data_IF_645247992519
#
_entry.id   IF_645247992519
#
_cell.length_a   1.000
_cell.length_b   1.000
_cell.length_c   1.000
_cell.angle_alpha   90.00
_cell.angle_beta   90.00
_cell.angle_gamma   90.00
#
_symmetry.space_group_name_H-M   'P 1'
#
loop_
_entity.id
_entity.type
_entity.pdbx_description
1 polymer ?
#
# COMPACT_ATOMS: atom_id res chain seq x y z
N UNK A 1 -20.18 -13.14 10.62
CA UNK A 1 -21.63 -13.81 10.81
C UNK A 1 -21.90 -13.90 9.21
N UNK A 2 -22.66 -15.21 9.40
CA UNK A 2 -23.54 -15.03 8.28
C UNK A 2 -24.58 -14.22 8.00
N UNK A 3 -24.89 -14.16 7.03
CA UNK A 3 -25.75 -12.90 6.80
C UNK A 3 -27.63 -13.41 7.03
N UNK A 4 -28.05 -12.83 7.22
CA UNK A 4 -29.46 -12.68 7.58
C UNK A 4 -30.25 -13.76 6.34
N UNK A 5 -29.73 -13.42 4.86
CA UNK A 5 -29.81 -14.24 3.50
C UNK A 5 -29.77 -15.50 3.62
N UNK A 6 -29.04 -15.80 4.66
CA UNK A 6 -28.50 -17.45 4.90
C UNK A 6 -29.30 -18.23 5.52
N UNK A 7 -29.56 -19.63 5.66
CA UNK A 7 -30.41 -20.41 5.97
C UNK A 7 -29.73 -20.77 7.74
N UNK A 8 -28.33 -20.41 7.71
CA UNK A 8 -27.13 -20.74 8.98
C UNK A 8 -26.97 -19.38 9.49
N UNK A 9 -28.14 -18.06 9.16
CA UNK A 9 -27.91 -16.71 9.22
C UNK A 9 -27.73 -16.80 10.95
N UNK A 10 -26.56 -15.97 11.27
CA UNK A 10 -25.91 -15.38 12.58
C UNK A 10 -24.87 -16.77 12.97
N UNK A 11 -24.72 -17.67 12.15
CA UNK A 11 -23.93 -18.41 12.56
C UNK A 11 -22.31 -17.49 12.71
N UNK A 12 -21.41 -18.19 13.66
CA UNK A 12 -20.02 -17.61 13.09
C UNK A 12 -19.01 -19.36 12.71
N UNK A 13 -18.47 -18.38 11.71
CA UNK A 13 -17.71 -19.78 10.89
C UNK A 13 -16.67 -19.72 11.39
N UNK A 14 -15.65 -21.03 11.30
CA UNK A 14 -14.35 -20.62 12.27
C UNK A 14 -13.28 -19.78 12.06
N UNK A 15 -12.26 -19.64 12.20
CA UNK A 15 -11.42 -18.75 12.32
C UNK A 15 -10.81 -19.30 10.84
N UNK A 16 -10.86 -18.38 9.91
CA UNK A 16 -10.14 -18.71 8.28
C UNK A 16 -8.55 -18.62 8.89
N UNK A 17 -8.01 -19.65 8.01
CA UNK A 17 -6.50 -20.07 8.12
C UNK A 17 -5.87 -19.49 6.48
N UNK A 18 -5.33 -18.31 6.44
CA UNK A 18 -4.10 -18.07 5.76
C UNK A 18 -3.37 -18.79 5.43
N UNK A 19 -2.49 -18.66 4.21
CA UNK A 19 -1.00 -19.73 3.95
C UNK A 19 -0.75 -18.88 3.38
N UNK A 20 1.06 -18.89 3.73
CA UNK A 20 2.07 -18.01 2.90
C UNK A 20 3.04 -18.77 2.58
N UNK A 21 3.55 -18.66 1.46
CA UNK A 21 5.28 -19.10 0.94
C UNK A 21 5.84 -18.15 0.38
N UNK A 22 7.02 -17.83 0.76
CA UNK A 22 8.42 -16.97 0.50
C UNK A 22 9.22 -17.39 0.23
N UNK A 23 10.12 -16.97 -0.49
CA UNK A 23 11.43 -16.71 -0.75
C UNK A 23 12.01 -15.56 -0.74
N UNK A 24 13.41 -15.34 -0.18
CA UNK A 24 14.09 -13.91 -0.47
C UNK A 24 15.37 -13.98 0.26
N UNK A 25 16.16 -12.46 -0.36
CA UNK A 25 17.48 -12.34 0.00
C UNK A 25 17.65 -11.25 0.95
N UNK A 26 18.06 -10.74 1.63
CA UNK A 26 18.96 -9.63 2.03
C UNK A 26 19.89 -9.29 2.02
N UNK A 27 20.65 -8.08 1.53
CA UNK A 27 21.97 -7.55 1.33
C UNK A 27 21.98 -6.25 1.69
N UNK A 28 23.23 -6.72 2.73
CA UNK A 28 23.89 -5.45 3.43
C UNK A 28 25.04 -4.92 2.84
N UNK A 29 24.97 -3.73 2.32
CA UNK A 29 26.29 -3.07 1.80
C UNK A 29 26.84 -2.02 2.96
N UNK A 30 26.75 -2.38 4.38
CA UNK A 30 27.25 -1.14 5.31
C UNK A 30 26.10 0.24 5.42
N UNK A 31 26.24 1.03 4.55
CA UNK A 31 25.52 1.92 4.70
C UNK A 31 23.72 2.09 4.04
N UNK A 32 24.08 0.78 3.53
CA UNK A 32 22.64 0.55 2.45
C UNK A 32 22.35 -0.40 2.62
N UNK A 33 21.09 -0.85 2.30
CA UNK A 33 20.86 -2.28 2.77
C UNK A 33 19.44 -2.51 1.33
N UNK A 34 19.58 -3.52 1.28
CA UNK A 34 18.33 -4.33 -0.16
C UNK A 34 17.66 -5.43 0.26
N UNK A 35 16.60 -5.52 0.00
CA UNK A 35 15.72 -7.06 0.06
C UNK A 35 15.46 -7.30 -1.06
N UNK A 36 15.30 -8.44 -1.52
CA UNK A 36 14.40 -8.64 -2.64
C UNK A 36 13.62 -10.39 -2.12
N UNK A 37 12.29 -10.25 -2.27
CA UNK A 37 11.62 -11.51 -2.49
C UNK A 37 10.46 -11.86 -3.48
N UNK A 38 9.70 -13.25 -3.21
CA UNK A 38 9.06 -13.67 -3.49
C UNK A 38 7.74 -14.38 -2.74
N UNK A 39 6.46 -14.17 -2.64
CA UNK A 39 5.65 -14.55 -2.14
C UNK A 39 4.52 -14.89 -3.08
N UNK A 40 3.76 -16.04 -2.14
CA UNK A 40 1.95 -16.70 -2.46
C UNK A 40 1.21 -16.47 -1.19
N UNK A 41 0.33 -15.47 -1.17
CA UNK A 41 -0.30 -15.65 -0.05
C UNK A 41 -1.65 -16.01 -0.37
N UNK A 42 -2.41 -17.55 -0.07
CA UNK A 42 -3.72 -17.93 -0.25
C UNK A 42 -4.66 -17.51 1.14
N UNK A 43 -5.62 -16.76 0.97
CA UNK A 43 -6.60 -16.67 2.18
C UNK A 43 -7.98 -16.84 1.81
N UNK A 44 -8.73 -17.51 2.00
CA UNK A 44 -10.16 -17.57 2.49
C UNK A 44 -11.03 -16.64 2.92
N UNK A 45 -12.07 -16.90 2.16
CA UNK A 45 -12.98 -15.83 2.57
C UNK A 45 -14.48 -16.68 2.59
N UNK A 46 -15.24 -16.39 3.71
CA UNK A 46 -16.85 -16.35 3.34
C UNK A 46 -17.58 -16.19 2.11
N UNK A 47 -18.69 -17.15 1.81
CA UNK A 47 -19.22 -16.69 0.61
C UNK A 47 -20.60 -17.38 0.16
N UNK A 48 -22.10 -16.54 -0.07
CA UNK A 48 -22.79 -17.42 0.21
C UNK A 48 -23.11 -18.60 -0.93
N UNK A 49 -23.47 -19.57 -1.00
CA UNK A 49 -23.39 -21.24 -2.30
C UNK A 49 -24.81 -21.40 -1.92
N UNK A 50 -25.53 -21.80 -2.77
CA UNK A 50 -26.69 -22.54 -3.22
C UNK A 50 -26.64 -24.09 -2.55
N UNK A 51 -27.32 -24.07 -2.16
CA UNK A 51 -27.06 -25.73 -1.97
C UNK A 51 -28.83 -26.44 -1.52
N UNK A 52 -29.19 -27.17 -2.83
CA UNK A 52 -30.64 -27.21 -3.49
C UNK A 52 -31.41 -26.14 -3.51
N UNK A 53 -32.29 -25.95 -2.43
CA UNK A 53 -33.22 -24.73 -2.63
C UNK A 53 -32.38 -23.81 -1.66
N UNK A 54 -31.54 -23.55 -0.77
CA UNK A 54 -30.91 -23.26 0.51
C UNK A 54 -29.80 -22.34 -0.23
N UNK A 55 -29.95 -21.09 0.48
CA UNK A 55 -28.21 -20.45 0.97
C UNK A 55 -27.64 -20.60 2.21
N UNK A 56 -26.59 -21.08 1.79
CA UNK A 56 -25.91 -21.40 3.06
C UNK A 56 -24.53 -20.50 2.48
N UNK A 57 -24.50 -19.89 3.95
CA UNK A 57 -22.97 -19.08 4.27
C UNK A 57 -21.55 -19.85 4.98
N UNK A 58 -21.07 -20.34 3.85
CA UNK A 58 -19.55 -20.79 3.99
C UNK A 58 -18.27 -20.18 3.64
N UNK A 59 -17.21 -20.81 4.06
CA UNK A 59 -15.75 -20.86 4.05
C UNK A 59 -15.39 -21.27 2.45
N UNK A 60 -16.37 -20.99 1.48
CA UNK A 60 -16.45 -21.92 -0.19
C UNK A 60 -15.12 -20.79 -1.31
N UNK A 61 -14.62 -19.53 -0.68
CA UNK A 61 -13.85 -18.26 -1.28
C UNK A 61 -12.73 -18.38 -1.02
N UNK A 62 -11.79 -18.50 -2.04
CA UNK A 62 -10.35 -18.38 -2.03
C UNK A 62 -9.52 -17.03 -2.74
N UNK A 63 -8.73 -16.27 -1.99
CA UNK A 63 -8.21 -15.22 -3.30
C UNK A 63 -6.69 -15.98 -3.14
N UNK A 64 -5.81 -15.70 -3.91
CA UNK A 64 -4.48 -15.92 -3.92
C UNK A 64 -3.79 -14.76 -4.42
N UNK A 65 -2.54 -14.26 -3.78
CA UNK A 65 -1.98 -13.18 -4.08
C UNK A 65 -0.48 -13.90 -4.09
N UNK A 66 0.12 -13.19 -5.21
CA UNK A 66 1.48 -13.64 -5.63
C UNK A 66 1.71 -12.49 -6.11
N UNK A 67 3.43 -12.56 -5.42
CA UNK A 67 4.10 -10.97 -5.33
C UNK A 67 5.44 -10.63 -5.94
N UNK A 68 6.36 -10.01 -6.81
CA UNK A 68 7.82 -9.72 -5.86
C UNK A 68 7.83 -8.06 -5.46
N UNK A 69 8.76 -8.39 -4.57
CA UNK A 69 9.04 -6.96 -3.51
C UNK A 69 10.60 -7.30 -4.27
N UNK A 70 10.71 -6.00 -3.93
CA UNK A 70 12.07 -5.11 -4.43
C UNK A 70 12.21 -4.11 -2.96
N UNK A 71 12.92 -3.79 -2.14
CA UNK A 71 13.05 -2.55 -1.09
C UNK A 71 14.40 -2.46 -1.24
N UNK A 72 14.82 -1.31 -0.83
CA UNK A 72 16.24 0.00 -0.41
C UNK A 72 15.99 0.54 0.98
N UNK A 73 16.67 0.54 1.30
CA UNK A 73 16.58 1.61 2.78
C UNK A 73 18.04 1.71 2.94
N UNK A 74 18.81 2.82 3.72
CA UNK A 74 20.08 3.26 3.98
C UNK A 74 20.53 4.85 3.51
N UNK A 75 21.57 5.10 2.85
CA UNK A 75 22.66 5.84 2.67
C UNK A 75 23.67 5.72 1.34
N UNK A 76 22.82 6.06 -0.06
CA UNK A 76 23.68 5.61 -0.94
C UNK A 76 24.94 6.07 -1.51
N UNK A 77 24.96 7.65 -0.61
CA UNK A 77 26.38 8.68 -0.38
C UNK A 77 26.23 9.18 0.37
N UNK A 78 27.10 9.78 1.30
CA UNK A 78 27.46 10.81 2.30
C UNK A 78 26.43 11.99 2.21
N UNK A 79 25.50 12.14 3.01
CA UNK A 79 24.04 13.26 2.61
C UNK A 79 22.83 12.70 1.75
N UNK A 80 23.41 11.55 1.50
CA UNK A 80 21.91 11.27 0.26
C UNK A 80 21.51 9.94 0.95
N UNK A 81 19.45 9.71 1.43
CA UNK A 81 19.37 8.51 2.29
C UNK A 81 18.33 8.60 1.03
N UNK A 82 17.67 7.07 0.88
CA UNK A 82 16.86 6.41 0.25
C UNK A 82 15.77 5.72 1.11
N UNK A 83 14.74 5.72 0.86
CA UNK A 83 13.72 4.69 1.96
C UNK A 83 12.52 4.63 0.64
N UNK A 84 12.37 3.37 0.16
CA UNK A 84 11.36 3.12 -0.51
C UNK A 84 11.39 1.38 -1.20
N UNK A 85 10.30 1.36 -1.69
CA UNK A 85 10.40 0.00 -2.88
C UNK A 85 9.38 -0.55 -3.74
N UNK A 86 9.28 -1.45 -4.31
CA UNK A 86 8.21 -1.46 -5.58
C UNK A 86 7.86 -2.89 -5.02
N UNK A 87 6.55 -3.13 -5.64
CA UNK A 87 5.96 -4.52 -5.31
C UNK A 87 5.14 -4.66 -6.52
N UNK A 88 5.26 -5.65 -7.37
CA UNK A 88 4.54 -6.34 -8.53
C UNK A 88 3.55 -7.42 -7.82
N UNK A 89 2.37 -7.45 -8.36
CA UNK A 89 1.31 -8.48 -7.28
C UNK A 89 0.55 -8.68 -8.82
N UNK A 90 -0.06 -9.83 -8.18
CA UNK A 90 -0.86 -10.55 -9.13
C UNK A 90 -1.91 -11.43 -8.35
N UNK A 91 -2.54 -10.14 -7.84
CA UNK A 91 -4.10 -11.30 -6.91
C UNK A 91 -4.76 -11.96 -8.08
N UNK A 92 -5.62 -13.05 -7.80
CA UNK A 92 -6.87 -13.79 -8.54
C UNK A 92 -7.57 -14.58 -7.23
N UNK A 93 -8.74 -14.40 -8.00
CA UNK A 93 -9.92 -15.28 -7.14
C UNK A 93 -10.11 -16.86 -7.51
N UNK A 94 -9.17 -17.29 -6.99
CA UNK A 94 -8.55 -18.52 -7.03
C UNK A 94 -10.33 -19.58 -7.03
N UNK A 95 -11.05 -19.54 -6.05
CA UNK A 95 -12.09 -20.03 -5.49
C UNK A 95 -13.90 -18.70 -5.56
N UNK A 96 -14.17 -19.16 -6.12
CA UNK A 96 -15.61 -18.69 -5.61
C UNK A 96 -17.03 -19.23 -6.25
N UNK A 97 -18.57 -18.79 -5.59
CA UNK A 97 -19.02 -19.44 -6.09
C UNK A 97 -19.88 -18.97 -7.54
N UNK A 98 -18.85 -18.00 -8.20
CA UNK A 98 -19.50 -18.05 -9.50
C UNK A 98 -18.37 -18.41 -10.27
N UNK A 99 -18.55 -18.99 -12.04
CA UNK A 99 -17.60 -18.94 -12.49
C UNK A 99 -17.14 -18.20 -13.34
N UNK A 100 -17.82 -17.22 -13.24
CA UNK A 100 -17.88 -16.19 -14.16
C UNK A 100 -16.87 -14.86 -13.62
N UNK A 101 -16.83 -15.03 -12.35
CA UNK A 101 -15.54 -14.06 -10.97
C UNK A 101 -14.38 -14.95 -10.98
N UNK A 102 -14.10 -16.13 -10.86
CA UNK A 102 -13.45 -17.22 -10.67
C UNK A 102 -12.13 -16.92 -11.85
N UNK A 103 -10.83 -16.65 -11.34
CA UNK A 103 -9.66 -16.33 -12.14
C UNK A 103 -9.55 -14.62 -12.21
N UNK A 104 -10.87 -13.76 -11.85
CA UNK A 104 -10.84 -12.13 -11.86
C UNK A 104 -9.94 -12.19 -10.55
N UNK A 105 -9.03 -10.38 -11.16
CA UNK A 105 -8.47 -9.85 -10.01
C UNK A 105 -9.19 -9.33 -9.17
N UNK A 106 -8.84 -9.61 -7.74
CA UNK A 106 -9.85 -9.01 -6.43
C UNK A 106 -9.93 -7.43 -6.61
N UNK A 107 -11.13 -7.20 -6.28
CA UNK A 107 -11.10 -5.50 -5.92
C UNK A 107 -9.64 -4.78 -4.56
N UNK A 108 -9.55 -3.73 -5.35
CA UNK A 108 -8.91 -2.86 -4.48
C UNK A 108 -7.24 -3.43 -4.81
N UNK A 109 -7.09 -4.34 -5.63
CA UNK A 109 -5.88 -5.07 -5.55
C UNK A 109 -4.92 -4.22 -6.93
N UNK A 110 -3.86 -3.78 -6.64
CA UNK A 110 -2.81 -3.14 -7.75
C UNK A 110 -2.14 -4.22 -8.54
N UNK A 111 -1.63 -3.37 -9.83
CA UNK A 111 -1.22 -4.62 -10.00
C UNK A 111 0.59 -4.55 -9.95
N UNK A 112 0.88 -3.21 -9.72
CA UNK A 112 2.42 -2.31 -8.94
C UNK A 112 1.83 -1.37 -8.05
N UNK A 113 2.56 -1.51 -6.87
CA UNK A 113 2.93 -0.47 -5.89
C UNK A 113 3.93 0.08 -6.23
N UNK A 114 4.53 1.17 -6.05
CA UNK A 114 5.65 2.01 -5.68
C UNK A 114 5.75 3.21 -5.03
N UNK A 115 6.88 3.17 -3.98
CA UNK A 115 6.89 4.39 -3.00
C UNK A 115 8.36 4.58 -2.71
N UNK A 116 9.14 5.87 -3.05
CA UNK A 116 9.93 6.02 -3.02
C UNK A 116 10.53 7.39 -2.61
N UNK A 117 10.98 7.19 -1.38
CA UNK A 117 11.80 8.63 -0.38
C UNK A 117 13.39 8.89 -0.84
N UNK A 118 13.63 10.02 -0.72
CA UNK A 118 14.79 10.36 -1.13
C UNK A 118 15.18 12.00 -0.45
N UNK A 119 16.36 11.85 1.23
CA UNK A 119 16.56 12.83 1.66
C UNK A 119 18.08 13.01 1.24
N UNK A 120 18.44 14.58 0.99
CA UNK A 120 19.72 15.08 0.53
C UNK A 120 19.89 16.20 1.44
N UNK A 121 21.16 15.44 2.44
CA UNK A 121 21.60 17.19 3.25
C UNK A 121 22.54 17.91 2.21
N UNK A 122 22.42 19.40 1.67
CA UNK A 122 22.93 19.80 0.91
C UNK A 122 24.11 20.38 1.69
N UNK A 123 25.44 20.02 0.66
CA UNK A 123 26.69 20.29 1.10
C UNK A 123 27.01 22.31 1.12
N UNK A 124 25.63 23.17 0.30
CA UNK A 124 25.86 24.21 0.56
C UNK A 124 25.23 25.21 1.48
N UNK A 125 24.47 24.83 2.52
CA UNK A 125 24.02 24.96 3.66
C UNK A 125 23.49 24.19 4.51
N UNK A 126 24.47 24.19 5.97
CA UNK A 126 24.45 22.99 6.66
C UNK A 126 23.40 23.06 7.57
N UNK A 127 23.17 21.71 8.04
CA UNK A 127 22.09 21.71 8.44
C UNK A 127 20.37 21.66 7.46
N UNK A 128 20.47 21.95 6.34
CA UNK A 128 19.44 22.03 5.44
C UNK A 128 19.56 20.90 5.00
N UNK A 129 18.41 20.04 4.61
CA UNK A 129 18.00 18.69 4.45
C UNK A 129 16.92 19.01 3.03
N UNK A 130 16.83 18.29 2.50
CA UNK A 130 15.83 18.65 1.10
C UNK A 130 15.41 17.32 1.22
N UNK A 131 14.17 16.85 0.65
CA UNK A 131 13.38 15.83 0.48
C UNK A 131 12.37 15.73 -0.42
N UNK A 132 12.25 14.34 -1.20
CA UNK A 132 11.26 14.04 -2.29
C UNK A 132 10.18 12.84 -1.79
N UNK A 133 9.10 12.37 -2.30
CA UNK A 133 8.88 11.35 -2.09
C UNK A 133 7.78 11.02 -3.44
N UNK A 134 8.19 9.91 -4.11
CA UNK A 134 7.32 9.76 -5.01
C UNK A 134 6.32 8.20 -4.71
N UNK A 135 5.26 8.40 -4.77
CA UNK A 135 4.34 7.37 -4.58
C UNK A 135 3.68 7.09 -5.74
N UNK A 136 3.34 6.00 -6.44
CA UNK A 136 2.48 5.26 -7.60
C UNK A 136 1.51 4.02 -7.02
N UNK A 137 0.24 3.99 -7.37
CA UNK A 137 -0.45 3.01 -7.22
C UNK A 137 -1.11 2.73 -8.60
N UNK A 138 -0.71 1.18 -9.24
CA UNK A 138 -1.23 1.02 -10.36
C UNK A 138 -2.74 0.89 -10.20
N UNK A 139 -3.50 1.22 -11.64
CA UNK A 139 -4.79 0.50 -11.83
C UNK A 139 -5.46 -0.11 -10.40
N UNK A 140 -7.09 -0.18 -10.02
CA UNK A 140 -7.50 -1.18 -9.28
C UNK A 140 -9.25 -1.52 -9.64
N UNK A 141 -9.16 -2.51 -9.62
CA UNK A 141 -11.23 -2.87 -10.41
C UNK A 141 -11.92 -2.59 -9.01
N UNK A 142 -12.57 -2.29 -9.22
CA UNK A 142 -14.06 -1.64 -8.06
C UNK A 142 -15.17 -2.85 -7.78
N UNK A 143 -15.27 -4.21 -8.57
CA UNK A 143 -15.99 -4.88 -8.66
C UNK A 143 -15.64 -6.32 -9.32
N UNK A 144 -15.99 -7.30 -8.13
CA UNK A 144 -15.16 -8.91 -9.09
C UNK A 144 -15.98 -9.26 -10.32
N UNK A 145 -16.60 -8.34 -11.11
CA UNK A 145 -16.49 -9.50 -12.33
C UNK A 145 -15.16 -8.61 -13.47
N UNK A 146 -14.65 -7.46 -12.81
CA UNK A 146 -13.68 -6.52 -13.21
C UNK A 146 -14.26 -5.96 -14.39
N UNK A 147 -15.11 -5.55 -14.51
CA UNK A 147 -15.99 -4.32 -15.40
C UNK A 147 -15.53 -3.40 -15.41
N UNK A 148 -15.47 -2.45 -13.99
CA UNK A 148 -15.16 -1.43 -13.68
C UNK A 148 -13.94 -1.20 -13.15
N UNK A 149 -12.97 -0.04 -13.29
CA UNK A 149 -12.07 0.16 -12.82
C UNK A 149 -11.61 1.21 -12.41
N UNK A 150 -10.82 1.88 -11.04
CA UNK A 150 -10.49 3.25 -10.63
C UNK A 150 -8.99 2.91 -12.06
N UNK A 151 -8.12 4.62 -12.58
CA UNK A 151 -7.13 4.55 -12.70
C UNK A 151 -6.33 4.73 -11.95
N UNK A 152 -4.88 4.14 -12.68
CA UNK A 152 -3.03 4.27 -11.67
C UNK A 152 -3.69 6.02 -11.29
N UNK A 153 -2.27 6.41 -10.34
CA UNK A 153 -2.12 7.36 -10.01
C UNK A 153 -1.01 7.74 -9.73
N UNK A 154 -0.02 8.61 -9.68
CA UNK A 154 1.04 9.15 -8.95
C UNK A 154 1.25 10.78 -8.06
N UNK A 155 2.15 10.36 -6.76
CA UNK A 155 2.32 11.68 -6.05
C UNK A 155 3.28 11.82 -6.47
N UNK A 156 3.73 13.37 -6.14
CA UNK A 156 5.45 13.41 -6.17
C UNK A 156 4.58 14.66 -4.16
N UNK A 157 5.32 14.27 -3.29
CA UNK A 157 5.51 14.85 -2.33
C UNK A 157 6.68 15.81 -2.24
N UNK A 158 7.08 16.82 -1.43
CA UNK A 158 8.52 17.52 -1.56
C UNK A 158 8.47 18.05 -0.07
N UNK A 159 9.49 18.27 0.62
CA UNK A 159 9.92 18.47 1.88
C UNK A 159 11.55 19.22 2.34
N UNK A 160 11.77 20.15 3.12
CA UNK A 160 12.41 20.69 3.33
C UNK A 160 12.42 20.53 5.26
N UNK A 161 13.96 20.38 5.73
CA UNK A 161 14.30 20.08 7.13
C UNK A 161 15.51 21.21 6.92
N UNK A 162 15.22 22.30 8.30
CA UNK A 162 16.52 22.70 8.64
C UNK A 162 16.94 23.16 10.02
N UNK A 163 17.95 22.19 10.19
CA UNK A 163 18.48 22.09 11.69
C UNK A 163 19.36 23.25 11.85
N UNK A 164 19.29 24.32 13.28
CA UNK A 164 19.97 25.36 13.48
C UNK A 164 20.09 25.89 15.01
N UNK A 165 20.55 26.42 15.50
CA UNK A 165 20.52 27.08 16.84
C UNK A 165 20.45 28.41 17.10
N UNK A 166 19.57 28.71 18.13
CA UNK A 166 19.26 29.45 18.49
C UNK A 166 18.81 30.32 19.70
N UNK A 167 19.73 30.84 20.27
CA UNK A 167 20.23 31.47 21.43
C UNK A 167 20.30 29.99 22.35
N UNK A 168 21.50 29.25 22.13
CA UNK A 168 22.43 28.28 22.41
C UNK A 168 21.12 26.77 22.48
N UNK A 169 19.93 27.57 21.54
CA UNK A 169 19.06 25.69 21.53
C UNK A 169 18.91 25.46 20.85
N UNK A 170 18.90 24.30 20.45
CA UNK A 170 19.07 23.25 19.09
C UNK A 170 17.26 23.90 18.23
N UNK A 171 16.86 24.31 17.51
CA UNK A 171 15.86 24.27 16.28
C UNK A 171 15.60 23.65 15.23
N UNK A 172 14.35 22.89 15.32
CA UNK A 172 14.13 22.32 13.55
C UNK A 172 12.53 23.07 12.94
N UNK A 173 13.68 23.28 12.21
CA UNK A 173 12.33 23.95 10.97
C UNK A 173 11.72 22.98 10.10
N UNK A 174 10.17 22.05 9.98
CA UNK A 174 10.15 21.70 8.62
C UNK A 174 9.20 22.07 8.42
N UNK A 175 9.48 22.29 6.16
CA UNK A 175 8.03 22.22 5.84
C UNK A 175 7.89 21.10 4.88
N UNK A 176 6.55 20.75 4.39
CA UNK A 176 6.50 19.84 3.57
C UNK A 176 5.27 20.14 2.59
N UNK A 177 5.36 19.61 1.78
CA UNK A 177 4.00 20.06 0.50
C UNK A 177 3.53 18.61 -0.51
N UNK A 178 2.49 18.01 -0.09
CA UNK A 178 2.07 16.52 -0.31
C UNK A 178 1.00 16.98 -1.48
N UNK A 179 1.76 16.26 -2.18
CA UNK A 179 0.09 16.46 -3.57
C UNK A 179 0.31 17.19 -4.21
N UNK A 180 1.91 17.82 -4.79
CA UNK A 180 2.92 19.15 -5.51
C UNK A 180 2.24 19.68 -6.39
N UNK A 181 1.46 18.44 -7.65
CA UNK A 181 0.32 18.69 -8.64
C UNK A 181 -0.76 18.75 -8.66
N UNK A 182 -1.41 18.86 -6.98
CA UNK A 182 -2.50 19.09 -6.75
C UNK A 182 -3.66 18.23 -7.66
N UNK A 183 -3.12 17.13 -8.32
CA UNK A 183 -4.18 16.32 -8.98
C UNK A 183 -5.29 15.42 -7.72
N UNK A 184 -6.44 15.62 -8.81
CA UNK A 184 -7.16 14.77 -8.32
C UNK A 184 -7.94 13.12 -8.60
N UNK A 185 -7.68 12.40 -7.37
CA UNK A 185 -7.48 10.92 -8.37
C UNK A 185 -7.97 9.86 -7.03
N UNK A 186 -8.77 8.97 -7.35
CA UNK A 186 -9.30 7.66 -6.59
C UNK A 186 -7.99 7.23 -6.15
N UNK A 187 -7.89 6.82 -4.50
CA UNK A 187 -6.44 6.65 -3.52
C UNK A 187 -6.66 4.76 -3.40
N UNK A 188 -8.01 4.77 -3.57
CA UNK A 188 -8.34 3.32 -2.99
C UNK A 188 -10.16 3.08 -3.49
N UNK A 189 -10.10 1.49 -3.52
CA UNK A 189 -11.25 0.69 -3.04
C UNK A 189 -11.35 0.14 -1.73
N UNK A 190 -12.52 0.04 -1.30
CA UNK A 190 -12.93 -0.75 -0.58
C UNK A 190 -13.59 -2.05 -0.44
N UNK A 191 -13.78 -3.18 0.04
CA UNK A 191 -14.41 -4.23 -0.41
C UNK A 191 -15.81 -4.33 -0.74
N UNK A 192 -16.48 -3.46 -0.67
CA UNK A 192 -18.18 -2.76 -0.96
C UNK A 192 -18.40 -1.68 -2.59
N UNK A 193 -17.33 -1.31 -2.70
CA UNK A 193 -17.02 -0.38 -4.15
C UNK A 193 -17.27 0.81 -3.73
N UNK A 194 -16.74 0.74 -2.22
CA UNK A 194 -16.49 2.41 -1.48
C UNK A 194 -15.18 2.81 -2.17
N UNK A 195 -14.87 4.40 -2.70
CA UNK A 195 -14.10 5.04 -3.01
C UNK A 195 -13.22 5.70 -2.22
N UNK A 196 -11.90 5.68 -1.75
CA UNK A 196 -11.54 6.95 -1.42
C UNK A 196 -10.69 7.86 -2.17
N UNK A 197 -10.99 9.08 -2.23
CA UNK A 197 -10.38 10.17 -3.10
C UNK A 197 -9.48 10.76 -2.15
N UNK A 198 -8.31 10.84 -3.14
CA UNK A 198 -6.98 11.47 -2.67
C UNK A 198 -6.96 12.97 -1.69
N UNK A 199 -5.98 12.84 -0.97
CA UNK A 199 -6.19 14.22 -0.47
C UNK A 199 -5.41 15.31 -1.43
N UNK A 200 -5.93 16.82 -1.41
CA UNK A 200 -5.66 17.38 -2.63
C UNK A 200 -4.03 18.40 -1.98
N UNK A 201 -3.64 18.81 -2.80
CA UNK A 201 -2.02 19.65 -1.62
C UNK A 201 -2.42 20.51 -0.53
N UNK A 202 -1.28 19.55 0.42
CA UNK A 202 -1.35 19.76 1.68
C UNK A 202 -0.57 20.19 1.91
N UNK A 203 -0.25 21.47 2.37
CA UNK A 203 0.71 22.62 3.07
C UNK A 203 1.56 22.06 4.59
N UNK A 204 2.29 21.48 5.04
CA UNK A 204 2.70 21.75 6.28
C UNK A 204 3.69 21.99 6.80
N UNK A 205 3.85 23.21 8.13
CA UNK A 205 4.95 23.92 8.36
C UNK A 205 4.54 23.18 10.03
N UNK A 206 6.13 23.05 10.65
CA UNK A 206 6.53 22.78 11.80
C UNK A 206 7.87 23.67 12.80
N UNK A 207 7.89 23.96 13.93
CA UNK A 207 9.15 24.17 14.70
C UNK A 207 8.96 22.64 15.57
N UNK A 208 10.21 22.40 16.22
CA UNK A 208 10.69 21.82 17.32
C UNK A 208 11.68 22.44 17.98
N UNK A 209 11.94 23.13 19.07
CA UNK A 209 13.05 23.52 19.94
C UNK A 209 12.72 22.24 21.34
N UNK A 210 14.41 22.25 21.90
CA UNK A 210 14.72 21.33 23.34
C UNK A 210 15.05 22.49 24.16
N UNK A 211 14.45 22.31 25.27
CA UNK A 211 14.71 23.48 26.63
C UNK A 211 15.83 23.08 27.79
#
# INVERSE_FOLDING_TARGET
>A
TAPTTAVNAGETLAPYRSRQIEIGTKIDLGRLAVTVSAFQIEKPFGQLETRGSDLVFVEGGEQRNRGLEFNVFGEVTPGVRLLGGVTLLEGELTRTNSAATRGNTPIGVPSVQFNLGAEWDTPFLQGLTLAANVIHTGRQYVDTANTQEIPFWTRLDLGARYHTEIQDRPVTFRAAVENVFDDDYWAGVASYGTLAQGAPLTVKLSMTTDF
#
